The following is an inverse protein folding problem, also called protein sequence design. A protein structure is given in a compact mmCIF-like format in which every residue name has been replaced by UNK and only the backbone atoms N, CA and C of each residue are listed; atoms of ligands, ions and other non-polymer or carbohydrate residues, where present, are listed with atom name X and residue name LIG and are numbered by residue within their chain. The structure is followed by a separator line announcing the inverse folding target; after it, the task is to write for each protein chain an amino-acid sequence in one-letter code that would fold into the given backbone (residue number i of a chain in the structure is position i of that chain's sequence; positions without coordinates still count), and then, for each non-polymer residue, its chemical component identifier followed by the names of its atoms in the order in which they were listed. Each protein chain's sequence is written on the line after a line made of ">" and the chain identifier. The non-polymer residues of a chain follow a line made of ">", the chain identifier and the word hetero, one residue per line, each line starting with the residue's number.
data_IF_276572827440
#
_entry.id   IF_276572827440
#
_cell.length_a   1.000
_cell.length_b   1.000
_cell.length_c   1.000
_cell.angle_alpha   90.00
_cell.angle_beta   90.00
_cell.angle_gamma   90.00
#
_symmetry.space_group_name_H-M   'P 1'
#
loop_
_entity.id
_entity.type
_entity.pdbx_description
1 polymer ?
#
# COMPACT_ATOMS: atom_id res chain seq x y z
N UNK A 1 -52.77 4.91 113.66
CA UNK A 1 -52.37 5.71 112.92
C UNK A 1 -51.15 4.70 112.25
N UNK A 2 -51.25 3.78 111.75
CA UNK A 2 -49.91 2.43 111.13
C UNK A 2 -50.18 2.15 109.90
N UNK A 3 -50.95 2.67 108.99
CA UNK A 3 -51.55 2.63 107.31
C UNK A 3 -50.85 3.45 106.33
N UNK A 4 -50.19 4.17 106.88
CA UNK A 4 -49.57 4.73 105.64
C UNK A 4 -48.04 5.32 105.64
N UNK A 5 -47.33 4.74 107.04
CA UNK A 5 -46.11 4.00 106.92
C UNK A 5 -45.37 3.23 105.40
N UNK A 6 -46.15 1.82 105.53
CA UNK A 6 -45.96 1.29 104.20
C UNK A 6 -45.91 1.60 103.07
N UNK A 7 -47.20 2.38 102.81
CA UNK A 7 -47.52 2.28 101.59
C UNK A 7 -46.38 3.73 101.00
N UNK A 8 -45.94 4.50 101.88
CA UNK A 8 -45.28 5.56 101.52
C UNK A 8 -43.62 4.76 101.31
N UNK A 9 -42.90 3.82 102.01
CA UNK A 9 -42.20 2.87 101.98
C UNK A 9 -42.18 2.35 100.54
N UNK A 10 -43.12 1.48 100.38
CA UNK A 10 -43.33 0.80 98.70
C UNK A 10 -43.28 2.25 97.46
N UNK A 11 -43.83 3.40 97.69
CA UNK A 11 -43.67 4.19 97.13
C UNK A 11 -42.40 5.22 96.99
N UNK A 12 -41.94 4.91 98.10
CA UNK A 12 -39.74 5.59 98.07
C UNK A 12 -39.23 4.44 97.62
N UNK A 13 -39.56 3.04 97.60
CA UNK A 13 -38.65 2.02 97.19
C UNK A 13 -38.70 2.21 95.40
N UNK A 14 -40.20 2.32 94.78
CA UNK A 14 -40.52 2.38 93.59
C UNK A 14 -40.23 3.71 92.75
N UNK A 15 -40.26 4.48 93.53
CA UNK A 15 -39.11 6.06 93.23
C UNK A 15 -38.16 5.73 93.11
N UNK A 16 -37.13 5.07 93.96
CA UNK A 16 -36.05 5.18 93.84
C UNK A 16 -35.11 4.20 92.91
N UNK A 17 -36.25 3.06 92.45
CA UNK A 17 -36.09 2.09 91.67
C UNK A 17 -35.96 2.79 90.07
N UNK A 18 -37.31 3.32 90.24
CA UNK A 18 -37.27 4.32 88.57
C UNK A 18 -36.05 5.54 88.42
N UNK A 19 -35.92 6.08 89.56
CA UNK A 19 -34.64 6.90 89.64
C UNK A 19 -32.99 6.68 89.31
N UNK A 20 -33.20 4.99 89.76
CA UNK A 20 -31.77 4.25 88.75
C UNK A 20 -31.95 3.99 87.63
N UNK A 21 -33.20 3.43 87.00
CA UNK A 21 -33.74 3.11 85.78
C UNK A 21 -33.05 4.62 85.03
N UNK A 22 -33.83 5.83 85.26
CA UNK A 22 -33.55 6.78 84.46
C UNK A 22 -31.97 7.15 84.58
N UNK A 23 -31.36 7.22 85.83
CA UNK A 23 -30.03 7.76 85.32
C UNK A 23 -29.27 6.49 84.43
N UNK A 24 -29.08 5.45 84.44
CA UNK A 24 -29.00 4.47 83.56
C UNK A 24 -29.53 4.72 82.00
N UNK A 25 -30.72 5.10 81.97
CA UNK A 25 -31.09 5.43 80.66
C UNK A 25 -30.63 6.26 79.93
N UNK A 26 -29.94 7.81 81.03
CA UNK A 26 -29.38 8.49 80.83
C UNK A 26 -27.81 8.36 79.79
N UNK A 27 -27.41 7.49 81.07
CA UNK A 27 -25.80 7.55 80.96
C UNK A 27 -25.32 6.49 79.57
N UNK A 28 -26.54 5.45 79.22
CA UNK A 28 -26.64 5.14 78.33
C UNK A 28 -26.53 5.89 76.91
N UNK A 29 -27.44 6.82 76.92
CA UNK A 29 -27.70 7.75 76.19
C UNK A 29 -26.89 9.39 76.05
N UNK A 30 -25.95 9.25 76.93
CA UNK A 30 -25.00 10.03 76.90
C UNK A 30 -23.65 9.51 76.45
N UNK A 31 -23.57 8.26 76.27
CA UNK A 31 -22.32 7.20 75.58
C UNK A 31 -22.56 7.07 74.55
N UNK A 32 -24.01 7.02 73.71
CA UNK A 32 -24.69 7.25 72.24
C UNK A 32 -24.68 8.41 71.72
N UNK A 33 -24.94 9.14 72.23
CA UNK A 33 -24.53 10.52 71.70
C UNK A 33 -23.28 10.90 71.49
N UNK A 34 -22.35 10.85 72.30
CA UNK A 34 -20.63 11.18 72.25
C UNK A 34 -20.35 10.05 71.50
N UNK A 35 -20.55 8.84 71.15
CA UNK A 35 -20.51 7.74 70.08
C UNK A 35 -21.10 8.57 68.51
N UNK A 36 -21.75 8.97 68.32
CA UNK A 36 -22.26 9.98 67.31
C UNK A 36 -21.63 11.21 66.84
N UNK A 37 -21.36 11.74 67.99
CA UNK A 37 -19.89 12.79 68.12
C UNK A 37 -19.15 12.63 67.48
N UNK A 38 -18.26 11.05 67.65
CA UNK A 38 -16.93 10.95 67.07
C UNK A 38 -16.77 10.07 66.40
N UNK A 39 -18.15 9.37 65.66
CA UNK A 39 -18.58 9.25 64.34
C UNK A 39 -18.63 10.15 63.53
N UNK A 40 -18.95 11.17 63.67
CA UNK A 40 -19.04 12.46 63.02
C UNK A 40 -17.80 13.19 62.46
N UNK A 41 -17.59 13.24 64.17
CA UNK A 41 -15.49 13.64 62.98
C UNK A 41 -15.26 13.06 62.26
N UNK A 42 -15.28 11.69 62.68
CA UNK A 42 -14.38 10.42 61.41
C UNK A 42 -14.71 10.75 60.23
N UNK A 43 -16.11 10.94 60.33
CA UNK A 43 -16.73 11.07 58.71
C UNK A 43 -16.59 12.72 58.20
N UNK A 44 -16.41 13.59 58.63
CA UNK A 44 -15.64 14.67 58.23
C UNK A 44 -14.23 14.10 57.81
N UNK A 45 -13.06 13.60 58.51
CA UNK A 45 -11.64 13.28 58.33
C UNK A 45 -12.06 12.89 57.14
N UNK A 46 -12.74 11.59 57.23
CA UNK A 46 -13.04 10.62 55.83
C UNK A 46 -13.70 11.54 54.50
N UNK A 47 -14.20 12.73 54.80
CA UNK A 47 -14.59 13.44 53.74
C UNK A 47 -16.11 13.05 53.28
N UNK A 48 -16.97 12.05 53.98
CA UNK A 48 -18.11 11.37 54.07
C UNK A 48 -19.27 11.79 54.60
N UNK A 49 -20.30 12.07 53.52
CA UNK A 49 -21.29 12.63 54.25
C UNK A 49 -22.75 11.80 53.93
N UNK A 50 -23.59 11.57 54.85
CA UNK A 50 -24.93 10.62 54.71
C UNK A 50 -25.71 11.68 55.32
N UNK A 51 -26.75 12.35 54.70
CA UNK A 51 -27.76 12.83 54.80
C UNK A 51 -28.89 12.34 56.22
N UNK A 52 -28.71 11.21 55.79
CA UNK A 52 -29.18 10.21 56.54
C UNK A 52 -28.81 10.28 57.81
N UNK A 53 -27.93 9.75 58.08
CA UNK A 53 -26.43 9.84 59.63
C UNK A 53 -27.21 11.50 60.15
N UNK A 54 -26.74 12.49 59.29
CA UNK A 54 -26.85 13.73 59.61
C UNK A 54 -28.28 13.87 60.78
N UNK A 55 -29.19 13.54 59.45
CA UNK A 55 -30.93 14.19 60.34
C UNK A 55 -31.26 12.95 61.91
N UNK A 56 -30.78 11.75 61.35
CA UNK A 56 -30.82 11.04 62.59
C UNK A 56 -29.75 11.15 63.40
N UNK A 57 -28.60 11.64 63.09
CA UNK A 57 -28.07 12.58 64.93
C UNK A 57 -28.66 13.68 65.72
N UNK A 58 -29.33 14.24 64.66
CA UNK A 58 -30.15 15.07 65.21
C UNK A 58 -31.41 15.31 65.58
N UNK A 59 -31.88 14.07 65.51
CA UNK A 59 -33.34 13.28 66.02
C UNK A 59 -32.92 12.64 67.65
N UNK A 60 -31.79 11.85 67.52
CA UNK A 60 -31.36 11.51 68.90
C UNK A 60 -30.82 12.67 69.43
N UNK A 61 -30.38 13.74 69.42
CA UNK A 61 -29.91 14.78 70.12
C UNK A 61 -31.04 15.33 70.95
N UNK A 62 -31.95 15.78 69.68
CA UNK A 62 -33.52 16.46 70.45
C UNK A 62 -34.34 15.34 71.49
N UNK A 63 -34.16 14.14 71.03
CA UNK A 63 -34.78 13.01 71.61
C UNK A 63 -34.15 13.34 73.54
N UNK A 64 -32.75 13.65 73.33
CA UNK A 64 -32.00 13.41 74.45
C UNK A 64 -32.18 14.64 75.17
N UNK A 65 -32.19 15.60 74.80
CA UNK A 65 -32.78 17.27 75.07
C UNK A 65 -34.31 17.11 75.58
N UNK A 66 -35.08 16.63 75.00
CA UNK A 66 -36.24 16.12 75.87
C UNK A 66 -36.61 15.03 76.85
N UNK A 67 -35.77 14.68 77.04
CA UNK A 67 -35.56 13.71 78.37
C UNK A 67 -35.75 12.23 78.10
N UNK A 68 -36.02 12.32 76.94
CA UNK A 68 -36.60 10.89 76.18
C UNK A 68 -35.45 9.42 76.30
N UNK A 69 -34.77 9.25 77.04
CA UNK A 69 -33.49 8.62 76.97
C UNK A 69 -33.72 7.68 76.28
N UNK A 70 -35.02 6.68 76.66
CA UNK A 70 -34.67 5.42 75.70
C UNK A 70 -35.33 5.57 74.47
N UNK A 71 -35.68 6.40 73.86
CA UNK A 71 -36.38 6.72 72.18
C UNK A 71 -34.58 7.54 71.85
N UNK A 72 -34.29 7.78 72.75
CA UNK A 72 -32.73 8.37 72.19
C UNK A 72 -31.85 7.35 71.72
N UNK A 73 -31.97 6.31 72.57
CA UNK A 73 -30.99 5.09 72.78
C UNK A 73 -31.39 4.20 71.60
N UNK A 74 -32.22 3.95 71.05
CA UNK A 74 -33.14 2.86 70.40
C UNK A 74 -32.57 4.07 69.04
N UNK A 75 -33.04 5.40 68.77
CA UNK A 75 -32.83 5.86 67.40
C UNK A 75 -31.24 6.39 67.22
N UNK A 76 -30.02 6.37 68.30
CA UNK A 76 -28.75 6.49 68.02
C UNK A 76 -28.14 5.47 67.34
N UNK A 77 -28.38 4.19 68.17
CA UNK A 77 -28.25 2.52 68.13
C UNK A 77 -28.53 2.60 66.05
N UNK A 78 -29.67 2.79 65.75
CA UNK A 78 -30.19 2.41 64.91
C UNK A 78 -29.37 3.62 63.56
N UNK A 79 -28.71 4.57 64.07
CA UNK A 79 -28.53 5.63 63.41
C UNK A 79 -27.14 4.99 63.19
N UNK A 80 -26.16 4.72 64.23
CA UNK A 80 -24.76 4.21 63.71
C UNK A 80 -25.37 2.73 63.18
N UNK A 81 -26.16 2.19 63.07
CA UNK A 81 -25.54 0.74 62.44
C UNK A 81 -26.13 1.53 60.97
N UNK A 82 -26.88 1.84 60.95
CA UNK A 82 -26.59 2.61 59.37
C UNK A 82 -25.72 3.05 58.99
N UNK A 83 -25.09 4.13 59.38
CA UNK A 83 -23.62 4.52 58.98
C UNK A 83 -22.92 3.65 58.51
N UNK A 84 -22.31 2.57 59.99
CA UNK A 84 -21.15 1.37 59.51
C UNK A 84 -21.76 0.63 58.07
N UNK A 85 -23.41 0.75 57.92
CA UNK A 85 -23.83 -0.21 56.64
C UNK A 85 -23.22 0.98 55.30
N UNK A 86 -23.35 1.89 55.31
CA UNK A 86 -22.79 2.64 54.36
C UNK A 86 -21.44 3.00 53.89
N UNK A 87 -20.58 3.03 55.13
CA UNK A 87 -19.53 3.38 55.07
C UNK A 87 -18.97 1.98 54.53
N UNK A 88 -19.20 0.82 55.01
CA UNK A 88 -19.10 -0.93 54.44
C UNK A 88 -18.71 -0.82 53.23
N UNK A 89 -19.83 0.02 52.51
CA UNK A 89 -20.60 -0.35 50.72
C UNK A 89 -19.42 0.79 50.48
N UNK A 90 -19.16 1.84 50.91
CA UNK A 90 -18.33 3.09 50.23
C UNK A 90 -16.70 1.97 50.26
N UNK A 91 -15.69 1.61 51.11
CA UNK A 91 -15.22 1.53 51.03
C UNK A 91 -14.87 0.08 50.21
N UNK A 92 -16.09 -1.00 50.14
CA UNK A 92 -16.04 -2.11 49.11
C UNK A 92 -15.54 -2.07 48.04
N UNK A 93 -16.23 -0.40 47.59
CA UNK A 93 -16.74 0.18 46.42
C UNK A 93 -14.84 0.71 45.84
N UNK A 94 -14.49 1.41 46.67
CA UNK A 94 -12.93 1.69 46.80
C UNK A 94 -11.92 0.30 46.54
N UNK A 95 -12.04 -0.71 47.13
CA UNK A 95 -11.93 -1.67 47.05
C UNK A 95 -11.62 -2.45 45.80
N UNK A 96 -12.89 -2.75 45.47
CA UNK A 96 -13.46 -3.07 43.93
C UNK A 96 -12.71 -2.21 42.51
N UNK A 97 -12.64 -0.76 42.92
CA UNK A 97 -11.89 -0.06 41.92
C UNK A 97 -10.72 -0.15 41.95
N UNK A 98 -10.02 0.05 43.03
CA UNK A 98 -8.00 -0.34 43.37
C UNK A 98 -7.90 -1.52 43.03
N UNK A 99 -8.82 -2.66 43.37
CA UNK A 99 -8.76 -3.83 42.61
C UNK A 99 -8.56 -4.18 40.83
N UNK A 100 -9.50 -3.00 40.43
CA UNK A 100 -10.09 -3.28 38.60
C UNK A 100 -8.46 -2.42 38.30
N UNK A 101 -8.30 -1.28 38.74
CA UNK A 101 -7.26 -0.68 38.46
C UNK A 101 -5.78 -1.69 38.48
N UNK A 102 -5.32 -2.29 39.39
CA UNK A 102 -4.36 -3.82 39.51
C UNK A 102 -4.31 -4.82 38.41
N UNK A 103 -6.17 -5.24 38.44
CA UNK A 103 -6.12 -6.00 37.48
C UNK A 103 -5.37 -5.63 35.85
N UNK A 104 -6.48 -4.47 35.57
CA UNK A 104 -5.90 -3.60 34.68
C UNK A 104 -4.17 -3.84 34.19
N UNK A 105 -3.57 -2.60 35.31
CA UNK A 105 -2.13 -2.66 35.46
C UNK A 105 -1.02 -4.07 34.81
N UNK A 106 -1.97 -5.17 35.25
CA UNK A 106 -1.16 -6.48 35.82
C UNK A 106 -1.47 -7.06 34.45
N UNK A 107 -2.77 -6.87 33.33
CA UNK A 107 -2.89 -7.61 32.26
C UNK A 107 -2.31 -7.32 31.47
N UNK A 108 -1.65 -5.62 31.27
CA UNK A 108 -0.20 -5.43 30.61
C UNK A 108 0.93 -5.18 30.67
N UNK A 109 0.93 -5.26 32.41
CA UNK A 109 2.68 -5.45 33.04
C UNK A 109 2.61 -6.39 33.69
N UNK A 110 4.36 -7.25 33.52
CA UNK A 110 4.44 -8.27 34.22
C UNK A 110 5.04 -8.19 35.57
N UNK A 111 5.60 -6.81 35.79
CA UNK A 111 6.08 -6.30 37.05
C UNK A 111 5.45 -5.34 37.59
N UNK A 112 3.90 -6.24 37.42
CA UNK A 112 2.59 -5.26 38.52
C UNK A 112 2.82 -5.38 39.99
N UNK A 113 3.09 -4.58 40.93
CA UNK A 113 3.48 -5.19 42.38
C UNK A 113 1.83 -5.54 42.79
N UNK A 114 1.98 -6.77 43.59
CA UNK A 114 1.29 -7.32 43.99
C UNK A 114 0.54 -7.24 44.77
N UNK A 115 -1.01 -6.18 45.16
CA UNK A 115 -1.40 -6.05 46.06
C UNK A 115 -2.82 -6.48 46.87
N UNK A 116 -2.59 -7.84 46.26
CA UNK A 116 -3.70 -8.66 47.41
C UNK A 116 -3.75 -8.96 48.83
N UNK A 117 -2.10 -9.36 49.04
CA UNK A 117 -2.35 -9.00 50.64
C UNK A 117 -3.35 -7.65 51.64
N UNK A 118 -2.31 -6.52 50.59
CA UNK A 118 -2.63 -5.08 51.78
C UNK A 118 -4.56 -5.13 50.96
N UNK A 119 -4.56 -5.74 50.15
CA UNK A 119 -6.31 -5.44 50.30
C UNK A 119 -7.07 -6.35 51.32
N UNK A 120 -6.49 -7.64 51.47
CA UNK A 120 -6.84 -8.44 52.21
C UNK A 120 -7.33 -7.74 53.99
N UNK A 121 -6.18 -6.74 54.26
CA UNK A 121 -5.65 -6.68 55.54
C UNK A 121 -7.04 -4.94 55.22
N UNK A 122 -7.52 -4.64 54.11
CA UNK A 122 -8.03 -3.08 54.21
C UNK A 122 -8.99 -3.69 54.74
N UNK A 123 -10.15 -5.23 54.11
CA UNK A 123 -11.05 -5.46 54.37
C UNK A 123 -11.40 -6.03 56.28
N UNK A 124 -10.36 -6.33 56.65
CA UNK A 124 -10.15 -6.59 57.68
C UNK A 124 -10.42 -5.63 58.66
N UNK A 125 -9.92 -4.43 58.50
CA UNK A 125 -10.03 -3.30 59.44
C UNK A 125 -11.17 -2.81 59.26
N UNK A 126 -12.01 -2.62 57.91
CA UNK A 126 -12.88 -2.53 57.40
C UNK A 126 -14.27 -3.08 58.19
N UNK A 127 -13.80 -4.77 58.59
CA UNK A 127 -14.55 -5.56 58.92
C UNK A 127 -14.38 -5.03 60.71
N UNK A 128 -13.40 -4.59 61.49
CA UNK A 128 -13.32 -4.06 62.44
C UNK A 128 -13.66 -2.85 62.92
N UNK A 129 -14.17 -1.94 61.91
CA UNK A 129 -14.97 -0.44 61.81
C UNK A 129 -13.68 0.47 62.03
N UNK A 130 -12.13 -0.22 62.38
CA UNK A 130 -11.23 1.05 61.75
C UNK A 130 -11.44 1.60 60.63
N UNK A 131 -12.43 2.45 60.28
CA UNK A 131 -12.22 3.22 58.80
C UNK A 131 -11.03 3.94 58.57
N UNK A 132 -10.41 4.46 59.78
CA UNK A 132 -9.47 5.38 59.63
C UNK A 132 -8.35 4.84 58.86
N UNK A 133 -7.99 3.81 59.27
CA UNK A 133 -6.80 2.95 59.20
C UNK A 133 -7.05 2.07 57.89
N UNK A 134 -8.40 1.62 57.49
CA UNK A 134 -8.82 1.50 56.19
C UNK A 134 -8.55 2.45 55.29
N UNK A 135 -8.74 4.00 55.23
CA UNK A 135 -8.84 4.99 54.41
C UNK A 135 -7.74 5.21 53.89
N UNK A 136 -6.32 4.92 55.30
CA UNK A 136 -5.02 5.64 55.29
C UNK A 136 -4.52 4.63 54.01
N UNK A 137 -4.68 3.28 54.46
CA UNK A 137 -4.23 1.93 53.26
C UNK A 137 -4.28 1.75 52.23
N UNK A 138 -6.01 2.05 51.99
CA UNK A 138 -6.72 2.44 50.85
C UNK A 138 -5.75 3.49 49.73
N UNK A 139 -6.16 4.28 50.07
CA UNK A 139 -5.25 5.80 49.66
C UNK A 139 -4.17 5.98 49.01
N UNK A 140 -3.18 4.65 50.53
CA UNK A 140 -1.77 4.86 49.40
C UNK A 140 -1.70 3.59 48.50
N UNK A 141 -2.49 2.51 48.63
CA UNK A 141 -2.69 1.44 47.47
C UNK A 141 -2.72 2.59 46.54
N UNK A 142 -4.10 3.20 46.37
CA UNK A 142 -4.78 3.85 45.22
C UNK A 142 -2.94 4.97 44.67
N UNK A 143 -2.22 5.27 45.42
CA UNK A 143 -1.72 6.58 44.82
C UNK A 143 -0.37 5.24 44.22
N UNK A 144 0.02 4.88 44.81
CA UNK A 144 0.76 3.42 44.37
C UNK A 144 0.76 2.78 43.12
N UNK A 145 -0.78 2.31 42.51
CA UNK A 145 -1.40 1.75 41.41
C UNK A 145 -1.66 3.13 40.51
N UNK A 146 -1.81 4.65 40.34
CA UNK A 146 -2.02 5.77 39.92
C UNK A 146 -0.16 6.11 39.31
N UNK A 147 0.77 6.14 40.04
CA UNK A 147 1.96 6.18 39.74
C UNK A 147 2.37 5.18 38.60
N UNK A 148 2.12 3.48 39.05
CA UNK A 148 2.46 2.48 38.00
C UNK A 148 2.12 2.81 36.61
N UNK A 149 0.88 2.99 36.61
CA UNK A 149 -0.17 3.18 35.65
C UNK A 149 0.03 4.19 34.73
N UNK A 150 0.77 5.63 35.57
CA UNK A 150 1.50 6.48 34.52
C UNK A 150 2.46 6.60 34.31
N UNK A 151 3.24 5.58 34.66
CA UNK A 151 4.59 5.06 34.51
C UNK A 151 4.55 4.23 33.11
N UNK A 152 3.51 3.27 33.46
CA UNK A 152 3.24 2.53 32.21
C UNK A 152 2.22 3.45 31.16
N UNK A 153 1.53 3.99 30.91
CA UNK A 153 1.14 5.12 30.31
C UNK A 153 2.38 5.93 29.46
N UNK A 154 3.17 5.90 30.24
CA UNK A 154 4.68 6.99 29.84
C UNK A 154 5.66 6.15 28.63
N UNK A 155 5.40 4.78 29.03
CA UNK A 155 6.21 3.80 28.47
C UNK A 155 5.72 3.39 27.46
N UNK A 156 4.18 3.27 27.36
CA UNK A 156 3.64 3.11 25.67
C UNK A 156 3.63 4.74 25.00
N UNK A 157 3.10 5.89 25.24
CA UNK A 157 2.64 6.16 24.52
C UNK A 157 4.34 7.14 23.88
N UNK A 158 5.56 6.82 24.99
CA UNK A 158 6.87 6.87 24.03
C UNK A 158 7.20 5.95 23.38
N UNK A 159 6.94 4.30 23.22
CA UNK A 159 6.52 3.80 22.48
C UNK A 159 6.05 3.84 20.81
N UNK A 160 4.73 4.19 20.79
CA UNK A 160 4.16 4.43 19.59
C UNK A 160 4.55 5.93 19.01
N UNK A 161 5.23 7.02 20.15
CA UNK A 161 5.67 8.33 19.34
C UNK A 161 7.30 7.73 18.65
N UNK A 162 7.39 6.99 19.16
CA UNK A 162 8.92 6.71 18.83
C UNK A 162 8.35 6.41 17.04
N UNK A 163 7.82 5.22 17.15
CA UNK A 163 7.95 4.17 15.87
C UNK A 163 6.87 4.95 15.13
N UNK A 164 5.90 6.22 15.22
CA UNK A 164 5.36 7.52 14.53
C UNK A 164 6.84 7.83 13.64
N UNK A 165 7.62 8.82 14.80
CA UNK A 165 8.91 9.47 14.32
C UNK A 165 9.99 8.39 13.03
N UNK A 166 9.87 7.22 13.47
CA UNK A 166 10.63 6.25 12.93
C UNK A 166 9.82 6.23 11.59
N UNK A 167 8.36 5.56 11.40
CA UNK A 167 7.56 5.76 10.23
C UNK A 167 7.86 7.04 9.54
N UNK A 168 7.81 8.30 9.96
CA UNK A 168 8.14 9.47 9.03
C UNK A 168 9.41 10.09 8.44
N UNK A 169 10.14 9.38 9.30
CA UNK A 169 11.64 9.67 8.89
C UNK A 169 12.17 8.76 7.88
N UNK A 170 11.36 7.80 7.66
CA UNK A 170 10.82 6.69 6.49
C UNK A 170 10.17 7.01 5.42
N UNK A 171 9.65 8.63 5.18
CA UNK A 171 8.86 8.97 4.35
C UNK A 171 7.35 8.57 4.15
N UNK A 172 6.93 7.80 5.00
CA UNK A 172 5.58 7.49 5.31
C UNK A 172 4.82 8.55 5.69
N UNK A 173 3.59 9.37 4.81
CA UNK A 173 2.74 10.18 5.31
C UNK A 173 1.48 8.83 6.35
N UNK A 174 1.62 9.62 7.71
CA UNK A 174 0.63 8.83 8.66
C UNK A 174 -0.02 9.35 9.22
N UNK A 175 -1.14 9.75 8.75
CA UNK A 175 -2.32 10.50 9.26
C UNK A 175 -3.12 10.08 10.05
N UNK A 176 -3.67 10.95 10.98
CA UNK A 176 -4.78 10.77 12.02
C UNK A 176 -4.28 10.35 13.46
N UNK A 177 -2.88 9.77 13.72
CA UNK A 177 -2.26 9.17 14.72
C UNK A 177 -1.98 10.35 15.53
N UNK A 178 -1.71 11.65 15.38
CA UNK A 178 -1.44 12.80 15.96
C UNK A 178 -2.55 13.27 17.30
N UNK A 179 -3.80 13.34 16.15
CA UNK A 179 -5.15 13.04 17.29
C UNK A 179 -5.31 11.98 17.81
N UNK A 180 -5.19 10.65 17.64
CA UNK A 180 -5.04 9.63 18.92
C UNK A 180 -4.34 10.25 19.65
N UNK A 181 -2.83 10.09 20.06
CA UNK A 181 -2.18 10.92 20.82
C UNK A 181 -2.55 12.00 21.88
N UNK A 182 -3.08 13.00 20.84
CA UNK A 182 -3.67 13.77 21.83
C UNK A 182 -4.98 13.88 22.64
N UNK A 183 -6.05 12.65 21.96
CA UNK A 183 -7.12 12.53 22.85
C UNK A 183 -6.79 11.04 23.51
N UNK A 184 -5.65 10.62 23.58
CA UNK A 184 -4.96 9.19 24.48
C UNK A 184 -4.51 10.14 25.65
N UNK A 185 -3.72 11.58 25.61
CA UNK A 185 -3.51 12.01 26.75
C UNK A 185 -4.69 12.75 27.31
N UNK A 186 -5.37 13.33 26.80
CA UNK A 186 -6.31 14.01 27.52
C UNK A 186 -7.54 12.89 28.43
N UNK A 187 -7.78 12.39 27.42
CA UNK A 187 -8.30 10.90 28.28
C UNK A 187 -7.77 10.37 29.91
N UNK A 188 -6.19 10.30 29.54
CA UNK A 188 -5.17 9.84 30.62
C UNK A 188 -5.29 11.08 31.73
N UNK A 189 -5.64 12.97 31.83
CA UNK A 189 -6.27 13.53 32.36
C UNK A 189 -7.05 13.62 32.94
N UNK A 190 -8.09 13.16 32.70
CA UNK A 190 -9.41 13.08 32.86
C UNK A 190 -9.72 11.85 33.88
N UNK A 191 -8.74 11.08 34.24
CA UNK A 191 -9.10 9.42 34.69
C UNK A 191 -9.85 8.05 34.00
N UNK A 192 -9.86 8.50 32.62
CA UNK A 192 -10.37 7.75 31.66
C UNK A 192 -9.02 6.61 30.84
N UNK A 193 -8.48 5.98 31.99
CA UNK A 193 -7.70 5.32 31.87
C UNK A 193 -7.40 3.92 30.55
N UNK A 194 -8.48 3.25 30.69
CA UNK A 194 -8.43 2.13 29.71
C UNK A 194 -8.89 2.64 28.08
N UNK A 195 -9.73 3.74 28.11
CA UNK A 195 -10.07 5.13 26.98
C UNK A 195 -8.56 5.46 26.32
N UNK A 196 -7.74 5.90 27.29
CA UNK A 196 -6.37 5.94 26.61
C UNK A 196 -5.77 5.23 26.35
N UNK A 197 -5.09 4.11 27.31
CA UNK A 197 -4.75 3.07 26.56
C UNK A 197 -5.21 2.24 25.12
N UNK A 198 -6.76 2.31 25.06
CA UNK A 198 -7.75 1.83 24.03
C UNK A 198 -6.84 2.63 22.53
N UNK A 199 -6.84 4.10 22.84
CA UNK A 199 -6.42 5.62 21.85
C UNK A 199 -5.00 4.62 21.44
N UNK A 200 -3.88 4.56 22.77
CA UNK A 200 -2.44 4.42 22.28
C UNK A 200 -2.33 2.86 21.26
N UNK A 201 -3.40 2.11 21.64
CA UNK A 201 -3.42 0.91 21.33
C UNK A 201 -3.66 0.53 19.33
N UNK A 202 -4.75 1.51 19.05
CA UNK A 202 -5.70 2.17 17.88
C UNK A 202 -4.52 2.22 17.12
N UNK A 203 -3.81 3.76 17.60
CA UNK A 203 -2.40 4.98 17.10
C UNK A 203 -1.55 3.84 16.63
N UNK A 204 -1.04 2.89 17.36
CA UNK A 204 -0.15 1.59 16.66
C UNK A 204 -0.58 1.31 15.81
N UNK A 205 -1.77 0.23 16.04
CA UNK A 205 -2.28 -0.27 15.00
C UNK A 205 -1.95 0.74 13.59
N UNK A 206 -2.74 1.75 13.57
CA UNK A 206 -2.91 2.84 12.48
C UNK A 206 -1.80 2.77 11.97
N UNK A 207 -0.58 3.63 12.56
CA UNK A 207 1.00 3.32 12.14
C UNK A 207 0.84 2.40 11.52
N UNK A 208 1.29 0.59 11.59
CA UNK A 208 1.36 -0.29 10.89
C UNK A 208 0.39 -0.93 9.53
N UNK A 209 -0.79 -0.24 9.94
CA UNK A 209 -2.04 -0.94 8.72
C UNK A 209 -1.15 0.27 7.60
N UNK A 210 -0.92 1.81 8.02
CA UNK A 210 -0.68 2.71 6.77
C UNK A 210 0.88 2.25 5.89
N UNK A 211 1.64 1.69 7.10
CA UNK A 211 2.86 1.03 6.34
C UNK A 211 2.97 -0.33 5.82
N UNK A 212 2.17 -1.13 6.08
CA UNK A 212 1.52 -1.82 5.17
C UNK A 212 1.12 -2.19 3.87
N UNK A 213 0.07 -0.63 4.02
CA UNK A 213 -0.46 -0.12 2.91
C UNK A 213 0.66 0.44 1.78
N UNK A 214 1.47 0.85 2.06
CA UNK A 214 2.73 1.72 1.31
C UNK A 214 3.54 0.45 1.14
N UNK A 215 4.12 -0.21 1.63
CA UNK A 215 4.51 -1.58 0.72
C UNK A 215 4.14 -2.63 0.19
N UNK A 216 2.59 -2.77 0.28
CA UNK A 216 1.78 -3.46 -1.23
C UNK A 216 1.54 -2.19 -1.96
N UNK A 217 1.74 -0.99 -1.61
CA UNK A 217 1.73 -0.23 -3.25
C UNK A 217 3.32 -0.45 -4.27
N UNK A 218 4.16 0.18 -3.12
CA UNK A 218 5.71 -0.44 -3.47
C UNK A 218 5.85 -1.54 -4.54
N UNK A 219 5.57 -2.76 -3.56
CA UNK A 219 5.33 -3.91 -4.32
C UNK A 219 5.03 -4.41 -5.80
N UNK A 220 3.50 -3.73 -5.66
CA UNK A 220 2.89 -3.71 -7.07
C UNK A 220 3.96 -2.68 -8.05
N UNK A 221 3.95 -1.50 -7.61
CA UNK A 221 5.18 -0.90 -9.12
C UNK A 221 6.02 -1.94 -8.58
N UNK A 222 6.97 -2.05 -8.12
CA UNK A 222 8.06 -2.91 -8.41
C UNK A 222 7.56 -4.34 -9.24
N UNK A 223 6.66 -5.27 -8.86
CA UNK A 223 5.82 -6.08 -9.74
C UNK A 223 5.61 -6.06 -11.31
N UNK A 224 4.95 -4.38 -11.25
CA UNK A 224 4.63 -4.13 -13.08
C UNK A 224 6.15 -4.36 -13.47
N UNK A 225 6.81 -3.63 -12.61
CA UNK A 225 8.90 -3.54 -13.19
C UNK A 225 9.20 -5.11 -13.73
N UNK A 226 9.65 -5.31 -12.99
CA UNK A 226 9.79 -7.59 -13.22
C UNK A 226 8.67 -7.97 -14.35
N UNK A 227 7.92 -7.36 -14.60
CA UNK A 227 7.30 -8.00 -15.69
C UNK A 227 7.65 -7.26 -16.82
N UNK A 228 8.27 -6.03 -17.07
CA UNK A 228 8.75 -6.13 -17.97
C UNK A 228 10.14 -6.20 -18.18
N UNK A 229 11.04 -6.42 -17.26
CA UNK A 229 12.35 -7.24 -17.39
C UNK A 229 11.90 -8.89 -17.80
N UNK A 230 10.99 -9.10 -17.89
CA UNK A 230 10.41 -10.96 -18.00
C UNK A 230 10.31 -10.17 -19.90
N UNK A 231 9.71 -9.60 -20.24
CA UNK A 231 9.24 -8.77 -21.28
C UNK A 231 10.47 -8.96 -22.48
N UNK A 232 11.68 -7.94 -21.87
CA UNK A 232 12.43 -7.86 -22.05
C UNK A 232 13.67 -9.69 -22.39
N UNK A 233 13.22 -10.52 -22.01
CA UNK A 233 13.89 -11.58 -21.79
C UNK A 233 15.36 -11.43 -20.39
N UNK A 234 14.94 -10.64 -19.29
CA UNK A 234 15.91 -10.34 -19.05
C UNK A 234 15.61 -11.54 -17.21
N UNK A 235 16.67 -11.69 -16.88
CA UNK A 235 16.49 -13.08 -15.40
C UNK A 235 16.15 -12.18 -14.81
N UNK A 236 14.77 -13.08 -14.13
CA UNK A 236 13.87 -12.30 -12.93
C UNK A 236 14.16 -13.34 -11.76
N UNK A 237 15.05 -14.37 -11.29
CA UNK A 237 15.11 -15.01 -10.76
C UNK A 237 15.43 -14.54 -9.09
N UNK A 238 15.96 -14.29 -9.36
CA UNK A 238 17.05 -13.38 -7.76
C UNK A 238 16.09 -11.95 -7.31
N UNK A 239 15.79 -11.37 -8.43
CA UNK A 239 14.64 -10.28 -7.61
C UNK A 239 13.51 -10.79 -7.44
N UNK A 240 13.19 -11.87 -7.59
CA UNK A 240 11.60 -12.78 -7.10
C UNK A 240 11.72 -13.24 -5.93
N UNK A 241 12.92 -13.94 -5.35
CA UNK A 241 13.55 -14.18 -4.24
C UNK A 241 13.69 -13.09 -3.37
N UNK A 242 14.01 -11.85 -3.42
CA UNK A 242 14.15 -11.09 -3.34
C UNK A 242 12.91 -10.37 -2.94
N UNK A 243 11.57 -10.13 -3.63
CA UNK A 243 10.54 -9.81 -3.09
C UNK A 243 10.00 -10.79 -2.76
N UNK A 244 9.78 -12.16 -2.69
CA UNK A 244 8.92 -13.30 -1.94
C UNK A 244 9.75 -12.77 -0.41
N UNK A 245 11.07 -12.72 -0.09
CA UNK A 245 11.33 -12.48 1.28
C UNK A 245 10.96 -11.11 1.58
N UNK A 246 10.79 -10.27 1.31
CA UNK A 246 10.12 -8.96 1.41
C UNK A 246 8.43 -8.98 2.04
N UNK A 247 8.27 -9.81 0.93
CA UNK A 247 6.58 -10.42 1.25
C UNK A 247 6.62 -11.43 2.54
N UNK A 248 7.48 -12.05 3.16
CA UNK A 248 7.55 -13.23 4.12
C UNK A 248 7.75 -12.04 5.61
N UNK A 249 7.96 -11.17 5.62
CA UNK A 249 8.78 -10.20 6.56
C UNK A 249 7.36 -9.55 7.50
N UNK A 250 7.18 -9.85 8.81
CA UNK A 250 6.35 -9.14 9.76
C UNK A 250 6.17 -7.99 9.46
N UNK A 251 4.88 -7.34 9.59
CA UNK A 251 5.09 -6.26 9.66
C UNK A 251 5.23 -5.34 10.75
N UNK A 252 5.52 -6.17 12.26
CA UNK A 252 6.61 -5.49 13.52
C UNK A 252 7.36 -5.49 13.01
N UNK A 253 8.46 -6.28 11.50
CA UNK A 253 9.71 -5.89 11.44
C UNK A 253 10.22 -4.35 10.84
N UNK A 254 11.31 -4.13 11.73
CA UNK A 254 11.83 -2.84 11.21
C UNK A 254 11.49 -1.91 10.34
N UNK A 255 10.63 -1.04 10.50
CA UNK A 255 10.10 -0.10 9.21
C UNK A 255 11.38 0.21 7.90
N UNK A 256 12.08 0.40 8.30
CA UNK A 256 13.79 1.00 8.30
C UNK A 256 14.62 -0.07 7.03
N UNK A 257 14.56 -1.65 7.77
CA UNK A 257 14.93 -2.62 6.86
C UNK A 257 14.09 -3.13 5.65
N UNK A 258 12.52 -3.03 6.09
CA UNK A 258 11.79 -3.26 4.98
C UNK A 258 11.91 -2.18 3.75
N UNK A 259 12.28 -0.92 3.65
CA UNK A 259 11.84 0.05 2.92
C UNK A 259 13.70 -0.32 2.40
N UNK A 260 14.47 -0.22 3.11
CA UNK A 260 15.84 -0.26 2.34
C UNK A 260 16.26 -1.61 1.87
N UNK A 261 15.31 -2.76 1.69
CA UNK A 261 15.00 -3.63 1.21
C UNK A 261 14.35 -3.22 -0.51
N UNK A 262 13.18 -2.51 -0.67
CA UNK A 262 12.11 -2.31 -1.32
C UNK A 262 12.85 -1.18 -1.89
N UNK A 263 13.85 0.09 -1.48
CA UNK A 263 14.65 0.79 -2.13
C UNK A 263 15.77 0.25 -2.83
N UNK A 264 16.28 -0.96 -2.60
CA UNK A 264 17.27 -1.56 -2.79
C UNK A 264 17.30 -2.43 -4.08
N UNK A 265 15.93 -2.75 -4.33
CA UNK A 265 14.95 -3.91 -4.83
C UNK A 265 14.83 -3.16 -6.33
N UNK A 266 13.96 -1.83 -6.12
CA UNK A 266 13.49 -0.86 -7.00
C UNK A 266 14.60 -0.33 -7.68
N UNK A 267 15.48 -0.17 -6.97
CA UNK A 267 17.12 0.49 -7.97
C UNK A 267 17.73 -0.55 -8.78
N UNK A 268 17.84 -1.84 -8.60
CA UNK A 268 18.39 -3.21 -9.27
C UNK A 268 17.47 -3.08 -10.57
N UNK A 269 16.13 -3.33 -10.33
CA UNK A 269 15.10 -3.20 -11.43
C UNK A 269 15.17 -2.06 -12.74
N UNK A 270 15.21 -1.22 -12.05
CA UNK A 270 15.14 0.47 -12.58
C UNK A 270 16.41 0.07 -13.63
N UNK A 271 17.52 -0.33 -12.95
CA UNK A 271 18.93 -0.52 -13.72
C UNK A 271 18.67 -1.08 -14.67
N UNK A 272 18.22 -2.61 -14.38
CA UNK A 272 18.37 -3.19 -15.06
C UNK A 272 17.00 -3.02 -16.55
N UNK A 273 16.04 -2.26 -16.38
CA UNK A 273 15.10 -1.76 -17.62
C UNK A 273 16.10 -1.00 -18.23
N UNK A 274 16.08 0.49 -17.64
CA UNK A 274 17.65 1.50 -18.38
C UNK A 274 18.37 0.73 -19.30
N UNK A 275 19.14 -0.40 -18.79
CA UNK A 275 20.05 -0.87 -19.76
C UNK A 275 19.63 -1.54 -20.84
N UNK A 276 18.49 -2.42 -20.53
CA UNK A 276 17.40 -3.05 -21.30
C UNK A 276 16.76 -1.88 -22.70
N UNK A 277 16.31 -0.67 -22.35
CA UNK A 277 15.86 0.48 -23.54
C UNK A 277 17.00 0.81 -24.02
N UNK A 278 18.24 1.37 -23.15
CA UNK A 278 19.72 1.58 -24.16
C UNK A 278 20.12 0.70 -25.02
N UNK A 279 19.98 -0.64 -24.77
CA UNK A 279 20.44 -1.73 -26.04
C UNK A 279 19.40 -1.65 -26.88
N UNK A 280 18.03 -1.77 -26.72
CA UNK A 280 17.33 -1.90 -27.86
C UNK A 280 17.06 -0.78 -28.51
N UNK A 281 16.98 0.83 -28.38
CA UNK A 281 17.31 2.02 -28.99
C UNK A 281 18.80 1.76 -29.78
N UNK A 282 19.36 1.58 -29.19
CA UNK A 282 20.77 1.64 -29.77
C UNK A 282 20.51 0.84 -31.33
N UNK A 283 19.61 -0.32 -31.20
CA UNK A 283 19.75 -1.17 -31.89
C UNK A 283 18.88 -0.95 -32.90
N UNK A 284 17.59 -0.47 -32.68
CA UNK A 284 17.08 0.55 -33.47
C UNK A 284 17.31 2.08 -34.52
N UNK A 285 18.49 2.09 -33.46
CA UNK A 285 19.06 3.55 -34.24
C UNK A 285 20.43 3.10 -35.30
N UNK A 286 20.97 1.90 -35.13
CA UNK A 286 21.97 1.20 -35.64
C UNK A 286 21.16 0.58 -36.82
N UNK A 287 20.05 0.06 -36.76
CA UNK A 287 19.16 -0.20 -37.78
C UNK A 287 18.47 0.81 -38.95
N UNK A 288 18.54 1.82 -38.05
CA UNK A 288 17.80 3.32 -39.51
C UNK A 288 19.35 4.06 -39.82
N UNK A 289 20.13 4.12 -39.01
CA UNK A 289 21.58 4.35 -39.67
C UNK A 289 21.74 3.65 -41.03
N UNK A 290 21.14 2.59 -41.51
CA UNK A 290 21.91 1.67 -42.69
C UNK A 290 20.92 2.35 -44.00
N UNK A 291 20.71 3.10 -43.60
CA UNK A 291 19.55 4.00 -45.04
C UNK A 291 18.77 3.04 -45.49
N UNK A 292 18.79 2.21 -45.78
CA UNK A 292 17.67 1.54 -46.09
C UNK A 292 16.40 2.23 -45.91
N UNK A 293 15.92 2.85 -45.39
CA UNK A 293 14.50 3.51 -44.86
C UNK A 293 14.51 4.70 -46.00
N UNK A 294 13.28 5.72 -46.18
CA UNK A 294 13.24 6.77 -46.29
C UNK A 294 13.39 7.86 -45.51
N UNK A 295 13.95 8.98 -45.56
CA UNK A 295 14.81 10.42 -44.89
C UNK A 295 13.64 10.47 -43.85
N UNK A 296 12.20 10.44 -44.52
CA UNK A 296 10.95 11.15 -43.49
C UNK A 296 10.99 9.86 -42.53
N UNK A 297 11.31 8.56 -42.60
CA UNK A 297 11.04 7.71 -41.73
C UNK A 297 11.94 7.69 -41.11
N UNK A 298 13.30 8.12 -41.28
CA UNK A 298 14.09 8.39 -40.25
C UNK A 298 14.12 9.41 -39.19
N UNK A 299 13.57 10.61 -39.65
CA UNK A 299 13.34 12.16 -38.85
C UNK A 299 12.17 11.41 -37.70
N UNK A 300 10.86 11.08 -38.19
CA UNK A 300 10.44 10.72 -37.23
C UNK A 300 10.76 9.57 -36.22
N UNK A 301 10.94 8.76 -36.57
CA UNK A 301 11.99 7.72 -36.14
C UNK A 301 12.84 7.83 -34.74
N UNK A 302 13.50 8.97 -35.05
CA UNK A 302 14.24 9.68 -34.14
C UNK A 302 13.56 10.43 -33.03
N UNK A 303 12.66 10.77 -33.31
CA UNK A 303 11.92 11.80 -32.16
C UNK A 303 11.36 11.02 -31.38
N UNK A 304 10.67 9.75 -31.98
CA UNK A 304 9.99 8.73 -30.62
C UNK A 304 11.14 8.27 -30.26
N UNK A 305 12.23 7.66 -30.59
CA UNK A 305 13.51 7.68 -29.81
C UNK A 305 13.90 7.96 -28.83
N UNK A 306 14.09 9.18 -28.65
CA UNK A 306 13.86 10.79 -28.20
C UNK A 306 12.88 10.13 -26.74
N UNK A 307 11.72 10.18 -27.12
CA UNK A 307 10.90 10.19 -26.30
C UNK A 307 10.50 9.20 -25.61
N UNK A 308 10.95 7.60 -25.78
CA UNK A 308 11.55 6.74 -25.29
C UNK A 308 12.65 6.78 -24.39
N UNK A 309 13.49 7.71 -24.49
CA UNK A 309 15.05 7.91 -23.82
C UNK A 309 14.41 8.79 -22.81
N UNK A 310 13.72 9.29 -22.97
CA UNK A 310 12.98 10.56 -21.74
C UNK A 310 12.36 9.61 -20.89
N UNK A 311 10.94 9.09 -21.28
CA UNK A 311 10.18 8.12 -20.01
C UNK A 311 11.20 7.55 -19.50
N UNK A 312 11.90 6.78 -20.27
CA UNK A 312 13.04 5.58 -19.37
C UNK A 312 13.62 6.48 -18.45
N UNK A 313 14.13 7.69 -18.74
CA UNK A 313 15.12 8.54 -17.95
C UNK A 313 14.01 8.58 -16.66
N UNK A 314 13.03 9.41 -17.26
CA UNK A 314 12.12 9.38 -15.85
C UNK A 314 11.39 8.53 -14.72
N UNK A 315 11.72 7.21 -15.71
CA UNK A 315 11.11 5.91 -14.93
C UNK A 315 10.09 5.75 -14.99
N UNK A 316 9.11 6.15 -15.91
CA UNK A 316 8.05 5.82 -16.80
C UNK A 316 7.95 4.49 -17.64
N UNK A 317 8.40 3.29 -17.07
CA UNK A 317 8.82 2.22 -17.78
C UNK A 317 7.88 1.60 -18.77
N UNK A 318 6.80 1.27 -17.79
CA UNK A 318 5.64 0.90 -18.56
C UNK A 318 5.00 1.84 -19.79
N UNK A 319 5.10 3.23 -19.43
CA UNK A 319 4.37 3.86 -21.23
C UNK A 319 5.87 4.12 -21.76
N UNK A 320 7.31 3.98 -21.50
CA UNK A 320 8.42 3.53 -22.64
C UNK A 320 8.28 2.13 -23.20
N UNK A 321 7.82 1.44 -22.64
CA UNK A 321 7.81 -0.17 -23.44
C UNK A 321 6.13 -0.18 -24.24
N UNK A 322 5.44 0.46 -24.07
CA UNK A 322 4.53 0.37 -24.86
C UNK A 322 4.86 1.50 -26.05
N UNK A 323 5.38 2.19 -25.85
CA UNK A 323 5.68 3.12 -26.75
C UNK A 323 6.88 2.28 -27.88
N UNK A 324 7.41 2.27 -27.39
CA UNK A 324 8.83 1.00 -27.72
C UNK A 324 8.10 -0.24 -29.06
N UNK A 325 7.11 -0.75 -28.17
CA UNK A 325 6.78 -1.94 -28.96
C UNK A 325 5.53 -1.65 -30.03
N UNK A 326 4.76 -0.01 -30.07
CA UNK A 326 4.27 0.33 -30.96
C UNK A 326 5.12 0.60 -32.05
N UNK A 327 5.93 1.49 -31.77
CA UNK A 327 7.03 1.94 -32.28
C UNK A 327 8.14 0.65 -33.19
N UNK A 328 8.18 -0.51 -33.10
CA UNK A 328 8.94 -1.53 -33.37
C UNK A 328 8.17 -2.13 -34.45
N UNK A 329 6.37 -1.87 -34.44
CA UNK A 329 5.62 -2.38 -34.74
C UNK A 329 5.08 -1.77 -36.01
N UNK A 330 5.76 -0.26 -36.05
CA UNK A 330 5.33 0.82 -36.96
C UNK A 330 6.64 1.03 -37.87
N UNK A 331 7.72 1.06 -37.66
CA UNK A 331 9.23 0.04 -38.01
C UNK A 331 9.20 -0.80 -38.57
N UNK A 332 8.36 -1.52 -38.76
CA UNK A 332 8.10 -3.07 -39.22
C UNK A 332 6.88 -3.16 -40.47
N UNK A 333 6.21 -2.55 -40.02
CA UNK A 333 5.42 -1.80 -40.90
C UNK A 333 6.05 -1.07 -42.12
N UNK A 334 6.70 -0.31 -41.76
CA UNK A 334 7.58 0.76 -42.90
C UNK A 334 8.59 -0.13 -43.88
N UNK A 335 9.57 -0.98 -43.17
CA UNK A 335 10.44 -1.75 -43.80
C UNK A 335 9.74 -2.85 -44.75
N UNK A 336 8.05 -3.07 -44.25
CA UNK A 336 7.19 -4.39 -45.08
C UNK A 336 6.82 -3.22 -46.37
N UNK A 337 6.79 -1.73 -46.42
CA UNK A 337 6.37 -0.57 -47.45
C UNK A 337 7.12 -0.54 -48.18
N UNK A 338 8.13 -0.02 -47.46
CA UNK A 338 9.11 0.07 -48.42
C UNK A 338 10.00 -1.17 -49.44
N UNK A 339 9.82 -2.40 -49.16
CA UNK A 339 9.90 -3.68 -49.93
C UNK A 339 9.09 -3.53 -50.86
N UNK A 340 7.60 -3.39 -50.21
CA UNK A 340 6.45 -3.31 -51.90
C UNK A 340 6.96 -2.28 -52.40
N UNK A 341 7.02 -1.15 -52.26
CA UNK A 341 7.18 -0.20 -53.02
C UNK A 341 8.67 -0.34 -54.64
N UNK A 342 9.76 -0.82 -53.87
CA UNK A 342 10.77 -1.33 -54.94
C UNK A 342 10.11 -2.19 -55.89
N UNK A 343 9.02 -3.55 -55.03
CA UNK A 343 8.58 -4.69 -55.95
C UNK A 343 7.43 -4.18 -56.89
N UNK A 344 6.88 -3.18 -56.61
CA UNK A 344 5.87 -2.06 -57.47
C UNK A 344 6.59 -1.71 -58.76
N UNK A 345 7.68 -0.60 -58.13
CA UNK A 345 8.34 -0.21 -59.53
C UNK A 345 8.63 -1.45 -60.62
N UNK A 346 9.40 -2.49 -60.17
CA UNK A 346 9.99 -3.45 -61.04
C UNK A 346 8.68 -4.29 -61.47
N UNK A 347 7.28 -4.46 -61.05
CA UNK A 347 5.68 -5.07 -62.22
C UNK A 347 6.26 -4.25 -62.61
N UNK A 348 6.32 -2.85 -63.24
CA UNK A 348 5.39 -1.97 -64.81
C UNK A 348 7.12 -2.81 -65.51
N UNK A 349 8.08 -2.68 -64.95
CA UNK A 349 9.10 -3.51 -66.28
C UNK A 349 8.85 -4.54 -66.78
N UNK A 350 8.61 -5.55 -65.83
CA UNK A 350 8.44 -6.85 -65.88
C UNK A 350 7.09 -7.02 -66.87
N UNK A 351 6.19 -6.12 -66.59
CA UNK A 351 4.75 -6.18 -67.56
C UNK A 351 4.52 -6.07 -68.80
N UNK A 352 6.00 -4.98 -69.42
CA UNK A 352 6.20 -4.58 -70.36
C UNK A 352 7.09 -5.39 -70.80
N UNK A 353 8.52 -5.98 -70.19
CA UNK A 353 9.04 -7.18 -70.87
C UNK A 353 8.50 -8.58 -71.41
N UNK A 354 7.26 -8.72 -70.57
CA UNK A 354 6.25 -9.86 -70.69
C UNK A 354 5.38 -9.36 -72.03
N UNK A 355 4.99 -8.32 -71.88
CA UNK A 355 4.44 -8.35 -73.31
C UNK A 355 5.29 -8.52 -74.86
N UNK A 356 6.75 -8.43 -74.66
CA UNK A 356 7.26 -8.46 -75.65
C UNK A 356 8.09 -9.68 -75.88
N UNK A 357 7.73 -10.45 -74.71
CA UNK A 357 8.22 -11.95 -74.93
C UNK A 357 8.81 -12.43 -73.85
N UNK A 358 10.16 -11.81 -73.27
CA UNK A 358 10.75 -11.78 -72.31
C UNK A 358 10.58 -13.06 -71.83
N UNK A 359 11.79 -13.51 -71.46
CA UNK A 359 12.12 -14.76 -70.20
C UNK A 359 11.79 -14.18 -68.59
N UNK A 360 11.38 -14.62 -68.07
CA UNK A 360 10.65 -14.01 -66.51
C UNK A 360 11.34 -15.23 -65.43
N UNK A 361 12.04 -15.96 -65.50
CA UNK A 361 11.68 -17.16 -64.62
C UNK A 361 13.04 -16.79 -63.48
N UNK A 362 13.91 -16.32 -63.71
CA UNK A 362 14.84 -15.37 -62.99
C UNK A 362 14.45 -14.32 -62.04
N UNK A 363 13.51 -13.78 -62.66
CA UNK A 363 13.18 -12.53 -61.56
C UNK A 363 11.97 -13.08 -60.98
N UNK A 364 11.05 -13.79 -61.69
CA UNK A 364 10.31 -14.35 -60.62
C UNK A 364 10.09 -14.88 -59.59
N UNK A 365 11.51 -16.03 -59.40
CA UNK A 365 12.43 -16.58 -58.50
C UNK A 365 12.76 -16.08 -57.37
N UNK A 366 13.66 -14.41 -57.79
CA UNK A 366 13.82 -13.86 -57.07
C UNK A 366 12.69 -12.93 -56.41
N UNK A 367 11.86 -12.51 -56.80
CA UNK A 367 10.57 -12.20 -55.97
C UNK A 367 9.95 -12.90 -55.22
N UNK A 368 10.30 -14.52 -55.25
CA UNK A 368 9.39 -15.46 -54.68
C UNK A 368 10.91 -15.40 -53.23
N UNK A 369 12.20 -15.39 -53.69
CA UNK A 369 12.46 -15.50 -52.16
C UNK A 369 12.68 -13.97 -51.85
N UNK A 370 12.32 -12.93 -52.27
CA UNK A 370 12.25 -11.67 -51.27
C UNK A 370 10.93 -12.00 -50.27
N UNK A 371 9.76 -12.71 -51.26
CA UNK A 371 8.59 -12.96 -50.30
C UNK A 371 9.02 -13.69 -48.91
N UNK A 372 9.39 -14.79 -49.31
CA UNK A 372 10.10 -15.67 -48.16
C UNK A 372 11.94 -14.96 -47.26
N UNK A 373 12.32 -13.97 -47.52
CA UNK A 373 12.73 -13.32 -46.55
C UNK A 373 11.94 -12.31 -45.89
N UNK A 374 10.99 -11.74 -46.32
CA UNK A 374 10.06 -10.70 -45.86
C UNK A 374 9.31 -11.72 -44.58
N UNK A 375 8.50 -12.91 -45.14
CA UNK A 375 7.88 -13.78 -44.24
C UNK A 375 8.87 -14.21 -42.80
N UNK A 376 10.51 -14.46 -42.86
CA UNK A 376 10.79 -14.91 -42.04
C UNK A 376 11.55 -13.51 -41.52
N UNK A 377 11.41 -12.12 -41.32
CA UNK A 377 11.44 -10.73 -40.67
C UNK A 377 13.19 -10.63 -41.12
N UNK A 378 13.63 -11.43 -42.07
CA UNK A 378 15.04 -10.74 -42.60
C UNK A 378 14.85 -9.72 -43.67
N UNK A 379 14.38 -8.18 -43.36
CA UNK A 379 14.37 -7.32 -44.10
C UNK A 379 15.48 -6.53 -44.96
N UNK A 380 16.26 -6.75 -44.19
CA UNK A 380 18.11 -6.05 -44.93
C UNK A 380 18.29 -7.04 -45.60
N UNK A 381 17.93 -8.34 -45.98
CA UNK A 381 18.27 -9.72 -46.82
C UNK A 381 17.13 -9.34 -48.12
N UNK A 382 15.59 -9.03 -47.58
CA UNK A 382 14.57 -8.45 -48.48
C UNK A 382 15.12 -7.54 -49.23
N UNK A 383 15.52 -6.21 -48.78
CA UNK A 383 15.33 -4.91 -49.17
C UNK A 383 16.58 -5.32 -50.07
N UNK A 384 17.89 -5.71 -50.15
CA UNK A 384 19.03 -5.93 -50.79
C UNK A 384 18.66 -6.74 -52.17
N UNK A 385 18.01 -8.14 -51.70
CA UNK A 385 17.28 -8.81 -52.43
C UNK A 385 16.18 -8.24 -53.32
N UNK A 386 15.25 -7.39 -53.28
CA UNK A 386 14.43 -6.57 -53.95
C UNK A 386 14.96 -5.89 -54.71
N UNK A 387 16.01 -5.06 -54.25
CA UNK A 387 17.07 -4.15 -55.35
C UNK A 387 17.63 -4.78 -56.34
N UNK A 388 17.78 -5.58 -56.49
CA UNK A 388 18.55 -6.77 -57.42
C UNK A 388 17.27 -7.32 -58.53
N UNK A 389 16.21 -7.83 -57.46
CA UNK A 389 15.59 -8.25 -58.28
C UNK A 389 14.64 -7.01 -59.55
N UNK A 390 14.90 -6.01 -58.97
CA UNK A 390 13.98 -4.73 -59.57
C UNK A 390 15.20 -4.47 -60.85
N UNK A 391 16.66 -3.89 -60.74
CA UNK A 391 17.56 -3.54 -61.44
C UNK A 391 17.55 -4.61 -62.40
N UNK A 392 17.39 -5.77 -62.05
CA UNK A 392 17.71 -7.31 -63.21
C UNK A 392 16.23 -6.97 -64.43
N UNK A 393 15.49 -6.62 -63.33
CA UNK A 393 14.24 -6.24 -64.26
C UNK A 393 14.32 -5.07 -65.48
N UNK A 394 14.80 -4.20 -64.83
CA UNK A 394 14.71 -2.74 -65.66
C UNK A 394 16.05 -3.24 -66.50
N UNK A 395 17.29 -3.83 -66.36
CA UNK A 395 18.23 -4.56 -67.72
C UNK A 395 17.30 -5.27 -68.42
N UNK A 396 16.66 -6.19 -68.15
CA UNK A 396 15.73 -6.79 -69.27
C UNK A 396 14.90 -5.94 -70.20
N UNK A 397 14.06 -5.53 -69.05
CA UNK A 397 13.32 -4.18 -70.03
C UNK A 397 13.94 -3.54 -70.97
N UNK A 398 14.55 -2.85 -70.75
CA UNK A 398 15.81 -1.80 -71.83
C UNK A 398 16.78 -2.69 -72.62
N UNK A 399 16.96 -4.15 -72.39
CA UNK A 399 17.16 -4.92 -73.43
C UNK A 399 15.94 -5.18 -74.52
N UNK A 400 15.16 -5.30 -73.93
CA UNK A 400 13.84 -5.90 -74.47
C UNK A 400 13.32 -4.98 -75.84
N UNK A 401 13.22 -3.98 -75.01
CA UNK A 401 12.82 -2.29 -75.95
C UNK A 401 13.92 -1.89 -76.60
N UNK A 402 15.02 -2.57 -76.44
CA UNK A 402 16.13 -1.61 -77.42
C UNK A 402 16.09 -3.03 -78.94
N UNK A 403 15.80 -4.20 -78.42
CA UNK A 403 15.82 -5.19 -79.16
C UNK A 403 14.38 -4.54 -80.24
N UNK A 404 12.89 -4.47 -79.55
CA UNK A 404 11.91 -4.10 -79.79
C UNK A 404 12.11 -3.12 -81.25
N UNK A 405 12.51 -1.84 -80.65
CA UNK A 405 13.01 -0.69 -81.64
C UNK A 405 14.11 -0.93 -82.74
N UNK A 406 14.61 -1.53 -82.33
CA UNK A 406 15.64 -1.83 -83.71
C UNK A 406 14.97 -2.92 -85.08
N UNK A 407 14.32 -4.07 -84.06
CA UNK A 407 13.49 -4.60 -84.76
C UNK A 407 12.32 -3.88 -85.87
N UNK A 408 12.02 -3.01 -85.08
CA UNK A 408 10.66 -2.59 -85.89
C UNK A 408 11.70 -1.00 -86.73
N UNK A 409 12.45 -0.71 -86.72
CA UNK A 409 12.90 0.19 -87.76
C UNK A 409 13.45 -1.04 -88.85
N UNK A 410 14.29 -2.05 -88.62
CA UNK A 410 14.64 -2.86 -89.25
C UNK A 410 13.31 -3.51 -90.59
N UNK A 411 12.66 -4.06 -89.89
CA UNK A 411 11.19 -4.12 -90.75
C UNK A 411 10.47 -3.10 -91.40
N UNK A 412 10.60 -1.42 -90.92
CA UNK A 412 10.28 -0.39 -91.90
C UNK A 412 11.80 -0.55 -93.09
N UNK A 413 12.82 -0.48 -92.70
CA UNK A 413 14.31 -0.66 -94.13
C UNK A 413 13.60 -1.48 -95.13
N UNK A 414 13.51 -2.47 -94.39
CA UNK A 414 13.07 -3.78 -95.42
C UNK A 414 11.90 -3.84 -96.06
N UNK A 415 10.67 -3.03 -95.68
CA UNK A 415 9.50 -2.30 -96.61
C UNK A 415 9.52 -1.50 -96.89
N UNK A 416 11.00 -0.87 -97.04
CA UNK A 416 11.07 0.58 -98.41
C UNK A 416 12.06 -0.21 -99.06
N UNK A 417 13.00 -0.98 -98.84
CA UNK A 417 14.07 -1.85 -99.86
C UNK A 417 13.37 -2.71 -100.81
N UNK A 418 12.59 -3.19 -99.82
CA UNK A 418 11.88 -4.18 -101.10
C UNK A 418 10.70 -3.23 -101.63
N UNK A 419 10.29 -2.39 -101.82
CA UNK A 419 9.43 -1.44 -102.95
C UNK A 419 10.31 -0.99 -103.73
N UNK A 420 11.70 -0.19 -103.36
CA UNK A 420 12.66 -0.02 -104.12
C UNK A 420 13.39 -0.65 -105.35
N UNK A 421 13.79 -1.83 -104.49
CA UNK A 421 15.13 -2.68 -105.21
C UNK A 421 14.45 -4.27 -105.12
N UNK A 422 13.26 -4.61 -106.41
CA UNK A 422 13.00 -5.50 -106.59
C UNK A 422 13.73 -6.65 -106.13
N UNK A 423 13.92 -7.84 -105.31
CA UNK A 423 14.84 -8.99 -105.15
C UNK A 423 15.98 -8.83 -104.87
N UNK A 424 16.49 -7.95 -103.86
CA UNK A 424 17.63 -8.48 -102.79
C UNK A 424 17.60 -9.78 -102.50
N UNK A 425 18.56 -10.12 -102.51
CA UNK A 425 18.40 -11.76 -102.06
C UNK A 425 18.70 -11.53 -100.89
N UNK A 426 20.35 -10.77 -100.44
CA UNK A 426 21.04 -10.68 -99.52
C UNK A 426 19.95 -10.07 -98.67
N UNK A 427 19.77 -8.69 -98.68
CA UNK A 427 18.74 -8.16 -97.96
C UNK A 427 17.66 -9.12 -96.58
N UNK A 428 17.05 -10.05 -97.95
CA UNK A 428 16.28 -10.67 -97.48
C UNK A 428 16.22 -12.26 -96.53
N UNK A 429 17.97 -12.37 -96.59
CA UNK A 429 18.55 -13.77 -95.77
C UNK A 429 19.09 -12.62 -94.48
N UNK A 430 19.43 -11.68 -94.57
CA UNK A 430 19.72 -11.12 -93.43
C UNK A 430 18.56 -10.50 -92.39
N UNK A 431 17.21 -9.72 -93.12
CA UNK A 431 16.08 -9.72 -92.49
C UNK A 431 15.67 -10.73 -91.90
N UNK A 432 15.47 -12.10 -92.98
CA UNK A 432 14.98 -13.80 -91.94
C UNK A 432 15.74 -14.02 -91.06
N UNK A 433 17.42 -13.66 -90.54
CA UNK A 433 17.82 -14.92 -90.20
C UNK A 433 17.95 -13.42 -88.56
N UNK A 434 17.49 -11.96 -88.56
CA UNK A 434 17.43 -11.52 -87.73
C UNK A 434 16.47 -11.25 -87.40
N UNK A 435 15.19 -11.67 -87.99
CA UNK A 435 13.69 -11.98 -87.67
C UNK A 435 13.61 -13.22 -86.76
N UNK A 436 14.16 -14.38 -87.31
CA UNK A 436 14.19 -15.46 -86.58
C UNK A 436 14.85 -15.37 -85.24
N UNK A 437 16.15 -14.69 -84.89
CA UNK A 437 16.68 -14.28 -83.92
C UNK A 437 15.83 -13.38 -83.18
N UNK A 438 14.85 -12.34 -83.43
CA UNK A 438 13.86 -11.56 -82.62
C UNK A 438 12.65 -12.91 -82.45
N UNK A 439 12.47 -13.69 -82.89
CA UNK A 439 10.97 -14.11 -82.81
C UNK A 439 11.55 -15.37 -81.92
N UNK A 440 12.97 -16.28 -81.87
CA UNK A 440 13.56 -16.62 -81.15
C UNK A 440 13.84 -16.53 -79.39
N UNK A 441 13.65 -15.13 -79.17
CA UNK A 441 13.79 -14.14 -78.25
C UNK A 441 15.43 -14.48 -77.89
N UNK A 442 16.18 -14.27 -78.28
CA UNK A 442 17.35 -14.40 -78.30
C UNK A 442 17.73 -12.80 -78.51
N UNK A 443 17.64 -12.21 -78.11
CA UNK A 443 17.67 -10.65 -78.12
C UNK A 443 19.34 -9.66 -77.84
N UNK A 444 20.00 -10.44 -77.14
CA UNK A 444 21.05 -10.13 -77.05
C UNK A 444 22.14 -10.71 -78.21
N UNK A 445 21.90 -11.78 -78.62
CA UNK A 445 22.12 -11.69 -80.15
C UNK A 445 22.08 -10.94 -81.48
N UNK A 446 20.29 -10.79 -81.47
CA UNK A 446 19.96 -9.91 -82.55
C UNK A 446 20.65 -8.58 -82.06
N UNK A 447 20.34 -8.13 -81.20
CA UNK A 447 20.78 -6.31 -80.59
C UNK A 447 22.50 -6.75 -81.34
N UNK A 448 23.51 -7.36 -81.14
CA UNK A 448 25.06 -7.41 -81.85
C UNK A 448 24.67 -7.64 -83.22
N UNK A 449 24.16 -8.31 -83.52
CA UNK A 449 24.01 -8.02 -85.09
C UNK A 449 23.74 -7.32 -85.96
N UNK A 450 22.17 -7.01 -85.56
CA UNK A 450 21.72 -5.41 -85.65
C UNK A 450 22.33 -4.39 -85.77
N UNK A 451 23.55 -3.65 -84.63
CA UNK A 451 24.07 -3.01 -84.78
C UNK A 451 25.63 -3.34 -85.42
N UNK A 452 26.28 -4.10 -85.94
CA UNK A 452 27.17 -4.39 -86.87
C UNK A 452 26.62 -4.18 -88.53
#
# INVERSE_FOLDING_TARGET
>A
MSGNYFGNMKLGKQLAEKAREIAQEKEEAEGKINEIGELSQMCQRLGFSSPAFEAGSKNARDRFDAKDYRSCVAEATRVIALLHEELQKLFFSRIESTQHIFDFIRSRSADAVEIGGAIGQVRALVADMEYERANNMISELWSKQERSLSELYASEFSKVQRTLVEARSHGLAIEGVDGLLSSARNEMNAGGYESAFRLLDEAGKSIVLQFRRDVDSQIKEITGRIEICRMFGLGISSIRERLDSIQSMPAEAKFGEIESLLLSLKRDVDQRLRRAFEVNIKTIRNELGTGQLNENVSASASLRLKEIEELTSSGEFEKAYSLLKSFEGDLEKAKYDFIARILYNSKKYIADAFKNGADLTAINSRMNEVRELVKRRRFEEAVRMAERANEEARELFEKVNRASALYSKMEGEYAVLTNIISNSVDISIRYADARRKFEEKKFDEFIAESTS
#
